data_IF_747224474333
#
_entry.id   IF_747224474333
#
_cell.length_a   1.000
_cell.length_b   1.000
_cell.length_c   1.000
_cell.angle_alpha   90.00
_cell.angle_beta   90.00
_cell.angle_gamma   90.00
#
_symmetry.space_group_name_H-M   'P 1'
#
loop_
_entity.id
_entity.type
_entity.pdbx_description
1 polymer ?
#
# COMPACT_ATOMS: atom_id res chain seq x y z
N UNK A 1 32.83 4.47 -10.31
CA UNK A 1 32.29 4.16 -8.91
C UNK A 1 32.38 2.87 -8.84
N UNK A 2 33.50 2.53 -7.81
CA UNK A 2 33.13 1.02 -7.22
C UNK A 2 31.96 0.18 -7.38
N UNK A 3 32.24 -0.91 -7.29
CA UNK A 3 30.52 -1.52 -7.29
C UNK A 3 31.18 -2.80 -6.15
N UNK A 4 30.48 -1.35 -4.50
CA UNK A 4 30.96 -2.49 -3.28
C UNK A 4 30.24 -3.38 -3.61
N UNK A 5 30.93 -4.83 -3.58
CA UNK A 5 30.31 -5.92 -3.68
C UNK A 5 29.45 -6.58 -2.06
N UNK A 6 28.73 -6.93 -2.29
CA UNK A 6 27.86 -6.51 -1.21
C UNK A 6 28.34 -7.96 -0.22
N UNK A 7 28.11 -7.54 1.40
CA UNK A 7 28.40 -8.78 2.01
C UNK A 7 27.57 -9.71 2.10
N UNK A 8 28.14 -11.24 2.15
CA UNK A 8 26.70 -12.10 2.53
C UNK A 8 26.10 -12.22 3.66
N UNK A 9 24.14 -12.45 3.41
CA UNK A 9 23.79 -12.30 4.17
C UNK A 9 23.66 -12.73 5.50
N UNK A 10 23.82 -12.50 6.86
CA UNK A 10 23.01 -13.52 8.00
C UNK A 10 22.41 -14.35 8.16
N UNK A 11 22.42 -15.23 7.63
CA UNK A 11 21.32 -16.84 7.52
C UNK A 11 21.36 -17.18 9.15
N UNK A 12 20.20 -16.63 9.89
CA UNK A 12 19.88 -17.30 10.90
C UNK A 12 18.56 -18.69 11.15
N UNK A 13 18.99 -19.32 11.66
CA UNK A 13 17.67 -20.56 12.00
C UNK A 13 17.25 -21.11 12.97
N UNK A 14 15.84 -20.47 13.44
CA UNK A 14 15.72 -20.91 14.92
C UNK A 14 16.01 -22.42 15.51
N UNK A 15 16.34 -23.09 16.19
CA UNK A 15 15.78 -24.04 16.77
C UNK A 15 14.77 -24.89 16.66
N UNK A 16 14.60 -25.86 16.03
CA UNK A 16 13.38 -26.24 15.75
C UNK A 16 12.10 -26.50 16.24
N UNK A 17 12.33 -26.55 18.02
CA UNK A 17 11.38 -26.55 18.70
C UNK A 17 10.50 -25.07 18.68
N UNK A 18 11.27 -24.10 18.22
CA UNK A 18 11.20 -22.43 18.36
C UNK A 18 10.40 -22.07 17.12
N UNK A 19 10.31 -22.79 15.84
CA UNK A 19 10.71 -22.42 14.88
C UNK A 19 8.91 -22.00 14.00
N UNK A 20 8.30 -23.15 15.43
CA UNK A 20 6.71 -22.37 14.71
C UNK A 20 6.24 -21.17 15.80
N UNK A 21 6.84 -20.92 16.86
CA UNK A 21 6.59 -19.76 17.47
C UNK A 21 7.67 -18.70 16.54
N UNK A 22 8.25 -18.94 16.62
CA UNK A 22 9.03 -17.44 15.35
C UNK A 22 8.19 -17.10 14.39
N UNK A 23 7.50 -18.55 13.62
CA UNK A 23 6.26 -17.73 12.87
C UNK A 23 5.37 -16.89 12.89
N UNK A 24 4.91 -17.32 13.93
CA UNK A 24 3.40 -16.86 15.26
C UNK A 24 3.87 -14.82 15.43
N UNK A 25 5.25 -15.03 15.52
CA UNK A 25 5.38 -13.39 16.08
C UNK A 25 5.97 -13.01 15.09
N UNK A 26 6.69 -13.60 14.24
CA UNK A 26 6.82 -12.53 12.62
C UNK A 26 5.37 -12.18 12.25
N UNK A 27 4.36 -12.81 11.90
CA UNK A 27 3.00 -13.23 11.39
C UNK A 27 2.48 -11.85 11.87
N UNK A 28 2.12 -12.07 13.51
CA UNK A 28 1.47 -10.83 14.41
C UNK A 28 1.84 -9.89 14.34
N UNK A 29 3.14 -9.78 14.05
CA UNK A 29 4.15 -8.21 14.11
C UNK A 29 3.67 -7.41 12.47
N UNK A 30 3.45 -8.27 11.83
CA UNK A 30 3.24 -7.91 10.58
C UNK A 30 4.25 -7.37 9.34
N UNK A 31 5.63 -7.39 10.27
CA UNK A 31 6.91 -7.48 9.37
C UNK A 31 7.31 -8.29 8.72
N UNK A 32 8.47 -8.17 7.75
CA UNK A 32 9.12 -9.29 6.96
C UNK A 32 10.27 -9.49 8.25
N UNK A 33 10.85 -11.09 7.88
CA UNK A 33 11.42 -11.87 8.50
C UNK A 33 13.01 -10.66 9.46
N UNK A 34 13.30 -10.20 8.16
CA UNK A 34 14.71 -9.54 8.45
C UNK A 34 14.21 -8.05 9.67
N UNK A 35 13.56 -7.44 8.92
CA UNK A 35 12.48 -6.38 9.92
C UNK A 35 12.27 -6.92 11.28
N UNK A 36 11.88 -7.81 11.17
CA UNK A 36 11.39 -8.28 12.74
C UNK A 36 12.50 -8.58 13.35
N UNK A 37 14.06 -9.44 13.14
CA UNK A 37 14.91 -10.00 13.46
C UNK A 37 15.16 -8.56 14.07
N UNK A 38 15.70 -7.41 12.85
CA UNK A 38 16.09 -5.78 13.35
C UNK A 38 15.89 -5.40 14.41
N UNK A 39 14.08 -4.89 14.22
CA UNK A 39 13.66 -4.70 15.46
C UNK A 39 13.90 -5.46 16.94
N UNK A 40 13.34 -6.53 17.04
CA UNK A 40 14.06 -7.63 17.92
C UNK A 40 15.34 -7.85 18.90
N UNK A 41 16.27 -7.37 17.87
CA UNK A 41 17.73 -7.02 18.65
C UNK A 41 18.51 -5.66 18.76
N UNK A 42 17.88 -5.01 17.94
CA UNK A 42 18.21 -3.46 18.19
C UNK A 42 18.02 -2.65 18.49
N UNK A 43 16.56 -2.80 18.63
CA UNK A 43 15.25 -2.33 19.79
C UNK A 43 15.06 -0.58 19.58
N UNK A 44 15.80 0.05 19.27
CA UNK A 44 15.42 1.33 18.52
C UNK A 44 15.38 2.20 17.62
N UNK A 45 14.41 2.68 17.09
CA UNK A 45 13.52 3.48 15.60
C UNK A 45 13.44 2.33 14.46
N UNK A 46 13.06 1.37 15.02
CA UNK A 46 12.81 0.29 13.52
C UNK A 46 11.77 1.45 12.55
N UNK A 47 12.60 2.14 10.92
CA UNK A 47 12.20 2.70 10.19
C UNK A 47 10.48 2.55 10.01
N UNK A 48 10.14 3.93 10.64
CA UNK A 48 8.18 4.44 10.32
C UNK A 48 8.04 3.42 9.68
N UNK A 49 7.51 2.76 10.24
CA UNK A 49 5.91 1.29 10.10
C UNK A 49 6.01 1.65 9.00
N UNK A 50 6.45 0.62 8.03
CA UNK A 50 6.25 0.56 6.31
C UNK A 50 4.57 0.32 6.88
N UNK A 51 3.76 1.26 6.52
CA UNK A 51 2.34 1.45 6.87
C UNK A 51 1.35 0.33 5.79
N UNK A 52 1.60 -0.39 6.60
CA UNK A 52 0.85 -1.77 5.96
C UNK A 52 -0.80 -1.48 6.16
N UNK A 53 -0.93 -0.85 5.69
CA UNK A 53 -2.54 -0.21 5.06
C UNK A 53 -2.08 -0.31 4.07
N UNK A 54 -2.01 -1.42 2.55
CA UNK A 54 -2.57 -1.25 1.21
C UNK A 54 -3.32 -1.84 1.10
N UNK A 55 -4.62 -1.91 0.72
CA UNK A 55 -5.29 -2.42 -0.17
C UNK A 55 -4.32 -2.78 -1.49
N UNK A 56 -4.28 -4.38 -1.87
CA UNK A 56 -3.64 -4.39 -2.58
C UNK A 56 -3.61 -3.33 -4.05
N UNK A 57 -2.29 -3.03 -3.88
CA UNK A 57 -2.04 -2.22 -4.97
C UNK A 57 -2.95 -2.24 -6.33
N UNK A 58 -3.38 -3.64 -7.13
CA UNK A 58 -4.56 -4.34 -7.71
C UNK A 58 -5.99 -3.42 -7.67
N UNK A 59 -5.96 -3.51 -6.23
CA UNK A 59 -7.59 -2.79 -6.00
C UNK A 59 -7.57 -1.84 -6.14
N UNK A 60 -6.67 -0.97 -5.69
CA UNK A 60 -6.66 0.77 -5.68
C UNK A 60 -6.30 0.99 -7.12
N UNK A 61 -5.35 0.17 -7.71
CA UNK A 61 -5.94 0.40 -9.64
C UNK A 61 -7.18 0.11 -10.26
N UNK A 62 -7.25 -1.08 -10.15
CA UNK A 62 -9.07 -1.29 -10.22
C UNK A 62 -9.99 -0.21 -10.12
N UNK A 63 -9.69 0.50 -8.62
CA UNK A 63 -10.31 1.57 -8.07
C UNK A 63 -10.42 2.71 -8.95
N UNK A 64 -9.17 3.13 -9.60
CA UNK A 64 -9.06 4.20 -10.28
C UNK A 64 -9.71 3.80 -11.45
N UNK A 65 -9.78 3.14 -11.93
CA UNK A 65 -9.91 2.69 -13.53
C UNK A 65 -11.83 2.56 -13.56
N UNK A 66 -12.25 2.10 -12.48
CA UNK A 66 -14.00 2.24 -12.45
C UNK A 66 -14.52 3.67 -11.94
N UNK A 67 -13.72 4.28 -11.45
CA UNK A 67 -13.55 6.05 -11.11
C UNK A 67 -13.57 6.55 -12.08
N UNK A 68 -12.61 6.04 -13.47
CA UNK A 68 -12.63 6.68 -14.58
C UNK A 68 -13.91 6.58 -15.52
N UNK A 69 -14.09 4.88 -15.47
CA UNK A 69 -15.40 4.59 -16.25
C UNK A 69 -16.77 5.25 -15.62
N UNK A 70 -16.73 5.33 -14.31
CA UNK A 70 -17.97 6.59 -13.73
C UNK A 70 -17.98 7.89 -14.21
N UNK A 71 -17.05 8.35 -14.24
CA UNK A 71 -16.60 9.37 -15.03
C UNK A 71 -17.19 9.77 -16.38
N UNK A 72 -16.79 9.07 -17.43
CA UNK A 72 -17.16 9.09 -18.44
C UNK A 72 -18.58 8.34 -18.68
N UNK A 73 -19.44 7.95 -17.95
CA UNK A 73 -20.75 7.38 -17.55
C UNK A 73 -21.76 8.78 -17.86
N UNK A 74 -20.68 9.71 -16.27
CA UNK A 74 -21.68 10.62 -15.79
C UNK A 74 -21.69 11.78 -16.98
N UNK A 75 -20.65 11.94 -17.71
CA UNK A 75 -20.51 12.93 -18.78
C UNK A 75 -21.39 12.41 -19.72
N UNK A 76 -21.79 11.41 -20.19
CA UNK A 76 -22.88 10.82 -20.80
C UNK A 76 -24.43 11.21 -20.60
N UNK A 77 -24.50 10.97 -19.61
CA UNK A 77 -25.78 11.93 -18.57
C UNK A 77 -25.91 13.03 -18.83
N UNK A 78 -25.22 13.97 -19.26
CA UNK A 78 -25.31 15.22 -18.64
C UNK A 78 -26.53 16.21 -19.17
N UNK A 79 -26.93 15.53 -20.31
CA UNK A 79 -28.05 16.21 -20.93
C UNK A 79 -29.51 16.46 -20.33
N UNK A 80 -29.70 15.13 -19.31
CA UNK A 80 -30.75 15.33 -18.97
C UNK A 80 -31.01 14.76 -16.76
N UNK A 81 -29.83 15.35 -16.65
CA UNK A 81 -29.59 15.24 -15.26
C UNK A 81 -29.46 17.09 -14.58
N UNK A 82 -29.62 17.04 -13.56
CA UNK A 82 -29.30 18.59 -12.47
C UNK A 82 -27.98 18.67 -12.40
N UNK A 83 -27.72 19.92 -12.94
CA UNK A 83 -26.23 20.81 -13.31
C UNK A 83 -25.70 20.71 -11.79
N UNK A 84 -26.34 20.98 -11.00
CA UNK A 84 -25.51 20.95 -9.69
C UNK A 84 -25.10 19.75 -8.99
N UNK A 85 -25.93 18.62 -9.21
CA UNK A 85 -25.35 16.98 -8.68
C UNK A 85 -24.77 16.62 -9.60
N UNK A 86 -24.69 16.67 -10.96
CA UNK A 86 -23.25 16.58 -11.95
C UNK A 86 -22.44 16.81 -11.60
N UNK A 87 -22.22 18.33 -11.18
CA UNK A 87 -20.79 19.35 -10.72
C UNK A 87 -20.56 18.77 -8.97
N UNK A 88 -21.19 18.10 -8.37
CA UNK A 88 -20.86 17.58 -7.40
C UNK A 88 -20.11 16.47 -7.33
N UNK A 89 -21.01 14.96 -8.20
CA UNK A 89 -20.53 13.73 -8.77
C UNK A 89 -19.28 13.68 -9.41
N UNK A 90 -18.96 14.74 -10.12
CA UNK A 90 -17.59 15.10 -10.72
C UNK A 90 -16.58 15.51 -9.95
N UNK A 91 -16.95 16.68 -8.45
CA UNK A 91 -15.87 16.46 -7.39
C UNK A 91 -16.00 15.34 -6.80
N UNK A 92 -16.84 14.52 -6.29
CA UNK A 92 -16.24 13.55 -5.54
C UNK A 92 -15.16 12.63 -6.17
N UNK A 93 -15.90 12.53 -7.61
CA UNK A 93 -14.85 11.36 -8.47
C UNK A 93 -13.45 12.12 -8.39
N UNK A 94 -13.40 13.39 -8.78
CA UNK A 94 -11.79 14.07 -8.51
C UNK A 94 -11.34 13.53 -7.38
N UNK A 95 -11.81 13.73 -5.98
CA UNK A 95 -11.24 13.51 -4.46
C UNK A 95 -10.59 11.85 -4.55
N UNK A 96 -11.64 11.02 -5.14
CA UNK A 96 -11.75 9.57 -4.90
C UNK A 96 -10.06 9.19 -5.72
N UNK A 97 -9.96 9.99 -7.20
CA UNK A 97 -8.94 9.74 -8.03
C UNK A 97 -7.98 10.16 -7.01
N UNK A 98 -7.79 11.43 -6.91
CA UNK A 98 -6.76 11.97 -6.20
C UNK A 98 -6.22 11.22 -4.77
N UNK A 99 -7.29 10.51 -4.06
CA UNK A 99 -7.18 9.44 -2.95
C UNK A 99 -6.11 7.83 -3.61
N UNK A 100 -6.27 7.57 -4.84
CA UNK A 100 -6.08 6.55 -5.44
C UNK A 100 -4.58 6.76 -5.97
N UNK A 101 -4.25 7.95 -6.33
CA UNK A 101 -2.63 7.98 -6.53
C UNK A 101 -2.05 8.90 -5.59
N UNK A 102 -2.76 8.98 -4.91
CA UNK A 102 -1.95 9.34 -3.18
C UNK A 102 -1.48 8.13 -2.42
N UNK A 103 -2.42 7.03 -2.53
CA UNK A 103 -2.26 5.48 -2.40
C UNK A 103 -1.47 4.78 -3.09
N UNK A 104 -1.08 5.02 -4.32
CA UNK A 104 -0.49 4.44 -5.47
C UNK A 104 1.01 4.95 -5.42
N UNK A 105 0.98 6.03 -4.38
CA UNK A 105 2.44 6.63 -4.67
C UNK A 105 2.94 7.45 -5.85
N UNK A 106 1.37 8.04 -6.33
CA UNK A 106 1.46 9.06 -7.71
C UNK A 106 1.63 10.40 -7.42
N UNK A 107 1.47 11.19 -8.10
CA UNK A 107 0.92 12.94 -7.46
C UNK A 107 -0.54 13.02 -8.45
N UNK A 108 -1.29 13.84 -7.55
CA UNK A 108 -2.52 13.38 -7.76
C UNK A 108 -3.03 14.28 -9.33
#
# INVERSE_FOLDING_TARGET
>A
MTEKKREAPISYRPPYELREQFRARVADSGLSVNAFITAAVFGDTAPKLARRTSAPRADVARLLAETALLNERLKGLAGDADPALLADAARDLREIRAACLKALGRSP
#
